data_IF_452572477926
#
_entry.id   IF_452572477926
#
_cell.length_a   1.000
_cell.length_b   1.000
_cell.length_c   1.000
_cell.angle_alpha   90.00
_cell.angle_beta   90.00
_cell.angle_gamma   90.00
#
_symmetry.space_group_name_H-M   'P 1'
#
loop_
_entity.id
_entity.type
_entity.pdbx_description
1 polymer ?
#
# COMPACT_ATOMS: atom_id res chain seq x y z
N UNK A 1 24.08 -26.90 1.44
CA UNK A 1 22.42 -26.79 2.49
C UNK A 1 22.05 -25.48 1.74
N UNK A 2 20.96 -26.20 0.91
CA UNK A 2 20.39 -24.79 -0.17
C UNK A 2 19.51 -23.81 0.90
N UNK A 3 20.09 -22.68 0.98
CA UNK A 3 19.74 -21.01 1.53
C UNK A 3 18.43 -20.84 0.32
N UNK A 4 16.98 -21.39 0.88
CA UNK A 4 16.08 -21.80 0.30
C UNK A 4 15.47 -19.74 0.81
N UNK A 5 15.95 -19.05 -0.36
CA UNK A 5 14.93 -17.64 -0.14
C UNK A 5 14.00 -17.55 -0.57
N UNK A 6 13.05 -18.24 0.16
CA UNK A 6 11.68 -18.49 0.24
C UNK A 6 11.11 -17.14 0.25
N UNK A 7 10.42 -15.78 -0.50
CA UNK A 7 9.95 -15.26 -0.08
C UNK A 7 8.30 -15.46 0.71
N UNK A 8 7.98 -14.89 2.10
CA UNK A 8 7.09 -15.30 2.86
C UNK A 8 5.83 -14.24 1.65
N UNK A 9 5.23 -16.18 0.91
CA UNK A 9 4.23 -15.83 -0.33
C UNK A 9 4.16 -14.82 -0.98
N UNK A 10 5.20 -14.92 -1.84
CA UNK A 10 4.68 -14.50 -3.32
C UNK A 10 3.27 -14.70 -3.34
N UNK A 11 2.24 -13.76 -3.78
CA UNK A 11 1.10 -13.81 -4.56
C UNK A 11 0.95 -14.49 -5.41
N UNK A 12 0.48 -15.72 -5.50
CA UNK A 12 1.12 -16.80 -7.34
C UNK A 12 0.08 -15.72 -8.10
N UNK A 13 0.77 -15.62 -9.15
CA UNK A 13 0.38 -14.39 -10.75
C UNK A 13 0.36 -13.03 -10.21
N UNK A 14 1.30 -12.64 -11.31
CA UNK A 14 1.41 -11.20 -11.06
C UNK A 14 0.42 -10.76 -10.98
N UNK A 15 0.04 -10.11 -10.14
CA UNK A 15 -0.90 -8.75 -9.83
C UNK A 15 -0.15 -7.51 -10.34
N UNK A 16 -0.78 -7.07 -11.28
CA UNK A 16 0.04 -5.32 -11.78
C UNK A 16 -0.90 -4.81 -10.48
N UNK A 17 0.52 -4.56 -10.08
CA UNK A 17 0.41 -3.58 -9.03
C UNK A 17 -0.89 -1.69 -9.58
N UNK A 18 -1.78 -1.31 -9.32
CA UNK A 18 -2.02 -0.10 -9.70
C UNK A 18 -1.39 0.93 -9.34
N UNK A 19 -1.38 2.02 -10.39
CA UNK A 19 -0.06 3.06 -10.57
C UNK A 19 -1.11 3.83 -9.01
N UNK A 20 0.15 4.93 -8.50
CA UNK A 20 -0.14 5.89 -7.02
C UNK A 20 -1.87 6.58 -8.24
N UNK A 21 -1.68 6.87 -8.68
CA UNK A 21 -3.09 7.50 -9.13
C UNK A 21 -4.20 6.77 -9.42
N UNK A 22 -4.13 5.69 -10.01
CA UNK A 22 -5.47 4.41 -9.79
C UNK A 22 -5.81 4.25 -7.94
N UNK A 23 -4.78 4.68 -7.07
CA UNK A 23 -5.11 4.34 -5.88
C UNK A 23 -5.71 5.76 -5.34
N UNK A 24 -5.63 6.51 -5.35
CA UNK A 24 -5.94 7.77 -5.05
C UNK A 24 -7.01 7.79 -5.51
N UNK A 25 -7.89 7.46 -6.75
CA UNK A 25 -8.70 7.59 -7.08
C UNK A 25 -9.82 6.91 -6.80
N UNK A 26 -9.37 5.37 -6.16
CA UNK A 26 -10.13 4.65 -5.23
C UNK A 26 -10.38 4.91 -4.26
N UNK A 27 -9.64 5.83 -3.42
CA UNK A 27 -9.92 6.54 -2.25
C UNK A 27 -10.87 7.33 -2.23
N UNK A 28 -10.68 7.97 -3.53
CA UNK A 28 -11.52 8.91 -3.94
C UNK A 28 -13.42 8.78 -4.16
N UNK A 29 -12.90 7.71 -4.99
CA UNK A 29 -14.62 6.79 -4.78
C UNK A 29 -15.08 6.30 -3.26
N UNK A 30 -14.38 5.75 -2.46
CA UNK A 30 -14.77 5.33 -1.14
C UNK A 30 -15.10 6.72 -0.19
N UNK A 31 -14.95 7.83 -0.66
CA UNK A 31 -15.16 9.01 -0.11
C UNK A 31 -16.82 9.36 -0.39
N UNK A 32 -16.60 9.36 -1.55
CA UNK A 32 -18.27 9.17 -2.47
C UNK A 32 -19.74 8.17 -2.21
N UNK A 33 -18.49 7.30 -2.21
CA UNK A 33 -19.43 5.99 -1.62
C UNK A 33 -20.05 6.20 -0.01
N UNK A 34 -19.14 6.85 0.67
CA UNK A 34 -19.26 6.73 2.51
C UNK A 34 -20.31 8.51 2.83
N UNK A 35 -20.63 9.09 1.54
CA UNK A 35 -21.45 10.27 1.36
C UNK A 35 -21.33 12.01 1.42
N UNK A 36 -19.40 11.67 1.30
CA UNK A 36 -18.52 12.33 1.60
C UNK A 36 -18.47 13.46 0.15
N UNK A 37 -18.12 14.63 0.47
CA UNK A 37 -17.55 15.45 -0.89
C UNK A 37 -16.04 15.56 -0.91
N UNK A 38 -15.35 15.00 -1.51
CA UNK A 38 -13.81 14.57 -1.87
C UNK A 38 -13.19 16.50 -1.92
N UNK A 39 -14.04 17.27 -3.02
CA UNK A 39 -13.96 18.37 -3.28
C UNK A 39 -13.67 19.54 -1.94
N UNK A 40 -13.80 19.11 -1.26
CA UNK A 40 -14.24 19.89 0.37
C UNK A 40 -12.52 20.36 0.79
N UNK A 41 -12.52 21.59 1.11
CA UNK A 41 -11.11 21.68 1.67
C UNK A 41 -10.19 20.72 2.81
N UNK A 42 -10.96 20.22 3.58
CA UNK A 42 -10.39 19.20 4.32
C UNK A 42 -10.25 17.77 4.07
N UNK A 43 -10.53 17.41 2.57
CA UNK A 43 -10.55 16.30 2.18
C UNK A 43 -9.73 16.14 0.59
N UNK A 44 -9.60 17.25 -0.09
CA UNK A 44 -8.73 17.12 -1.29
C UNK A 44 -7.60 16.82 -1.23
N UNK A 45 -6.40 16.37 0.22
CA UNK A 45 -5.38 16.06 0.46
C UNK A 45 -5.59 14.61 0.98
N UNK A 46 -6.92 14.25 1.23
CA UNK A 46 -7.26 13.03 1.84
C UNK A 46 -6.70 11.86 1.19
N UNK A 47 -7.00 11.23 -0.45
CA UNK A 47 -6.35 11.01 -1.20
C UNK A 47 -4.99 10.17 -1.29
N UNK A 48 -3.89 11.56 -1.33
CA UNK A 48 -2.79 11.17 -1.54
C UNK A 48 -2.42 11.22 0.16
N UNK A 49 -3.09 11.73 1.30
CA UNK A 49 -2.98 11.14 2.75
C UNK A 49 -2.74 9.50 3.24
N UNK A 50 -3.61 9.41 2.26
CA UNK A 50 -4.64 7.90 2.54
C UNK A 50 -2.94 6.99 1.93
N UNK A 51 -3.02 7.28 0.65
CA UNK A 51 -1.96 6.68 -0.02
C UNK A 51 -0.85 6.23 0.81
N UNK A 52 -0.57 7.56 1.32
CA UNK A 52 0.86 7.38 2.29
C UNK A 52 1.08 6.15 3.48
N UNK A 53 -0.32 6.47 4.10
CA UNK A 53 -0.49 6.08 5.22
C UNK A 53 -0.62 4.36 4.81
N UNK A 54 -1.23 3.61 3.68
CA UNK A 54 -1.07 2.61 3.19
C UNK A 54 0.81 1.92 3.18
N UNK A 55 1.69 3.21 2.42
CA UNK A 55 2.89 2.64 1.87
C UNK A 55 3.75 2.49 3.73
N UNK A 56 3.03 3.51 4.37
CA UNK A 56 3.94 2.96 5.65
C UNK A 56 3.42 1.71 6.54
N UNK A 57 1.99 2.04 6.43
CA UNK A 57 1.66 0.58 7.17
C UNK A 57 2.06 -0.92 6.27
N UNK A 58 2.37 -0.78 5.23
CA UNK A 58 2.61 -2.09 4.71
C UNK A 58 4.11 -2.29 4.23
N UNK A 59 5.02 -0.98 4.79
CA UNK A 59 6.54 -0.79 4.35
C UNK A 59 6.85 -2.17 4.85
N UNK A 60 6.94 -3.01 5.58
CA UNK A 60 7.41 -4.17 5.51
C UNK A 60 7.17 -5.40 4.80
N UNK A 61 5.96 -5.59 3.67
CA UNK A 61 5.98 -6.17 2.39
C UNK A 61 6.94 -6.17 1.30
N UNK A 62 7.42 -5.54 1.95
CA UNK A 62 9.31 -4.71 0.60
C UNK A 62 10.22 -5.22 1.09
N UNK A 63 10.13 -5.60 2.79
CA UNK A 63 11.34 -6.36 3.75
C UNK A 63 11.60 -7.39 3.67
N UNK A 64 13.38 -7.57 3.27
CA UNK A 64 13.58 -8.95 3.57
C UNK A 64 13.96 -9.30 5.22
N UNK A 65 12.80 -10.06 6.39
CA UNK A 65 12.79 -10.26 7.11
C UNK A 65 14.00 -10.83 7.97
N UNK A 66 14.87 -11.63 6.96
CA UNK A 66 15.99 -12.03 7.19
C UNK A 66 16.99 -10.92 7.52
N UNK A 67 17.18 -10.03 6.84
CA UNK A 67 17.89 -8.76 6.63
C UNK A 67 17.61 -7.80 8.01
N UNK A 68 16.10 -8.29 8.29
CA UNK A 68 15.63 -6.94 9.58
C UNK A 68 16.58 -7.70 10.91
N UNK A 69 16.08 -8.83 11.22
CA UNK A 69 16.54 -9.74 12.12
C UNK A 69 18.34 -9.75 12.36
N UNK A 70 19.13 -9.79 10.88
CA UNK A 70 20.54 -9.66 11.36
C UNK A 70 20.66 -8.62 12.12
N UNK A 71 20.09 -7.54 12.08
CA UNK A 71 20.39 -5.71 12.86
C UNK A 71 19.96 -5.50 13.60
N UNK A 72 19.61 -6.22 14.86
CA UNK A 72 18.98 -6.61 16.35
C UNK A 72 20.19 -7.65 17.03
#
# INVERSE_FOLDING_TARGET
MADSKVPLRAVPGGLKRPSRAEAEEAITTLLRWAGDDPSREGLRDTPARVARAFEDWFSGYNEDPEEYMRRT
#
